data_IF_302450203748
#
_entry.id   IF_302450203748
#
_cell.length_a   1.000
_cell.length_b   1.000
_cell.length_c   1.000
_cell.angle_alpha   90.00
_cell.angle_beta   90.00
_cell.angle_gamma   90.00
#
_symmetry.space_group_name_H-M   'P 1'
#
loop_
_entity.id
_entity.type
_entity.pdbx_description
1 polymer ?
#
# COMPACT_ATOMS: atom_id res chain seq x y z
N UNK A 1 -46.36 53.88 43.87
CA UNK A 1 -46.39 54.57 42.63
C UNK A 1 -44.52 53.80 41.81
N UNK A 2 -44.83 53.58 40.82
CA UNK A 2 -44.39 54.11 39.81
C UNK A 2 -43.01 55.12 39.80
N UNK A 3 -42.51 54.36 38.80
CA UNK A 3 -42.19 54.07 37.06
C UNK A 3 -40.84 53.48 37.03
N UNK A 4 -40.38 52.59 36.00
CA UNK A 4 -40.16 52.75 34.69
C UNK A 4 -39.22 53.59 33.94
N UNK A 5 -38.12 52.96 33.26
CA UNK A 5 -38.07 52.59 31.86
C UNK A 5 -36.17 52.21 31.90
N UNK A 6 -35.79 51.31 30.72
CA UNK A 6 -34.52 50.92 30.51
C UNK A 6 -34.02 52.52 29.34
N UNK A 7 -32.89 51.47 28.07
CA UNK A 7 -32.38 50.28 28.27
C UNK A 7 -30.75 50.46 27.88
N UNK A 8 -30.12 49.06 28.22
CA UNK A 8 -29.77 48.67 27.18
C UNK A 8 -28.26 48.86 26.88
N UNK A 9 -26.88 48.60 27.10
CA UNK A 9 -25.75 48.13 26.29
C UNK A 9 -25.24 46.92 25.88
N UNK A 10 -25.60 46.21 25.09
CA UNK A 10 -25.15 44.72 25.38
C UNK A 10 -23.58 44.67 24.82
N UNK A 11 -22.34 43.92 25.69
CA UNK A 11 -21.16 43.97 25.34
C UNK A 11 -21.39 42.72 24.43
N UNK A 12 -20.99 42.44 22.99
CA UNK A 12 -20.78 42.02 21.83
C UNK A 12 -19.11 41.08 21.98
N UNK A 13 -18.89 39.65 22.81
CA UNK A 13 -17.93 39.46 22.92
C UNK A 13 -17.50 38.42 21.43
N UNK A 14 -16.58 38.67 20.84
CA UNK A 14 -16.89 38.22 19.51
C UNK A 14 -15.62 37.01 19.91
N UNK A 15 -16.59 35.77 19.44
CA UNK A 15 -15.96 34.23 19.35
C UNK A 15 -15.32 34.51 17.75
N UNK A 16 -14.29 34.42 17.57
CA UNK A 16 -13.84 34.19 16.47
C UNK A 16 -13.57 32.50 16.15
N UNK A 17 -14.72 32.23 15.10
CA UNK A 17 -15.26 30.92 14.57
C UNK A 17 -13.84 30.39 13.65
N UNK A 18 -12.99 29.64 14.19
CA UNK A 18 -12.05 28.71 13.81
C UNK A 18 -13.03 27.75 13.00
N UNK A 19 -13.51 27.58 11.91
CA UNK A 19 -13.44 27.22 10.52
C UNK A 19 -13.31 27.63 9.44
N UNK A 20 -12.85 26.65 8.58
CA UNK A 20 -12.50 26.18 7.29
C UNK A 20 -10.92 26.53 7.32
N UNK A 21 -10.09 25.50 7.30
CA UNK A 21 -9.15 25.05 6.63
C UNK A 21 -8.51 23.66 6.41
N UNK A 22 -9.73 23.08 5.64
CA UNK A 22 -9.66 21.44 5.47
C UNK A 22 -10.66 20.97 4.51
N UNK A 23 -10.39 22.16 3.32
CA UNK A 23 -10.89 22.01 1.92
C UNK A 23 -10.00 21.96 1.01
N UNK A 24 -8.92 21.10 0.50
CA UNK A 24 -8.32 20.85 -0.46
C UNK A 24 -8.55 19.42 -1.39
N UNK A 25 -9.01 20.14 -2.00
CA UNK A 25 -9.34 18.98 -3.35
C UNK A 25 -8.49 17.67 -3.12
N UNK A 26 -8.91 16.57 -2.39
CA UNK A 26 -8.31 15.40 -2.54
C UNK A 26 -8.94 14.34 -3.54
N UNK A 27 -8.02 14.41 -4.66
CA UNK A 27 -8.12 13.52 -5.39
C UNK A 27 -8.09 12.00 -5.47
N UNK A 28 -9.21 11.36 -5.34
CA UNK A 28 -9.21 9.56 -5.55
C UNK A 28 -8.05 8.87 -5.97
N UNK A 29 -7.44 8.11 -5.05
CA UNK A 29 -6.89 7.51 -5.82
C UNK A 29 -6.29 6.18 -4.76
N UNK A 30 -6.20 5.04 -5.19
CA UNK A 30 -6.50 3.95 -4.29
C UNK A 30 -4.83 3.02 -4.07
N UNK A 31 -4.90 2.61 -2.93
CA UNK A 31 -3.71 1.82 -2.69
C UNK A 31 -3.06 0.97 -3.34
N UNK A 32 -1.64 1.28 -3.95
CA UNK A 32 -0.69 0.46 -4.45
C UNK A 32 0.60 1.14 -3.36
N UNK A 33 1.65 -0.36 -3.22
CA UNK A 33 2.58 -0.05 -2.50
C UNK A 33 3.75 0.32 -3.39
N UNK A 34 4.65 0.56 -3.01
CA UNK A 34 6.13 1.45 -3.47
C UNK A 34 7.10 0.35 -2.04
N UNK A 35 7.52 -0.93 -2.19
CA UNK A 35 8.69 -0.65 -1.09
C UNK A 35 9.79 -0.87 -1.97
N UNK A 36 10.80 0.24 -1.69
CA UNK A 36 12.45 0.30 -2.04
C UNK A 36 12.84 -0.49 -0.98
N UNK A 37 13.75 -1.47 -1.75
CA UNK A 37 15.12 -2.49 -0.98
C UNK A 37 15.85 -2.28 -0.91
N UNK A 38 16.88 -1.94 0.39
CA UNK A 38 18.28 -1.94 0.41
C UNK A 38 18.37 -3.86 0.97
N UNK A 39 19.11 -4.53 -0.13
CA UNK A 39 20.30 -5.24 0.59
C UNK A 39 21.13 -5.25 0.08
N UNK A 40 21.92 -4.77 1.20
CA UNK A 40 23.26 -4.87 1.17
C UNK A 40 24.05 -6.21 1.48
N UNK A 41 23.72 -6.83 0.22
CA UNK A 41 24.51 -8.57 0.21
C UNK A 41 25.11 -8.55 -1.54
N UNK A 42 26.47 -7.86 -1.36
CA UNK A 42 27.40 -8.16 -2.69
C UNK A 42 27.58 -9.44 -2.71
N UNK A 43 26.99 -10.12 -3.73
CA UNK A 43 27.01 -11.12 -4.57
C UNK A 43 28.63 -10.87 -5.73
N UNK A 44 29.52 -11.83 -5.71
CA UNK A 44 30.41 -11.63 -6.88
C UNK A 44 29.40 -12.56 -8.35
N UNK A 45 28.66 -11.98 -9.30
CA UNK A 45 28.89 -12.52 -10.45
C UNK A 45 29.48 -11.83 -11.86
N UNK A 46 29.98 -12.27 -12.31
CA UNK A 46 31.01 -12.16 -13.28
C UNK A 46 30.57 -11.46 -14.12
N UNK A 47 30.82 -10.58 -15.05
CA UNK A 47 30.49 -10.27 -16.28
C UNK A 47 30.86 -11.28 -17.39
N UNK A 48 29.27 -11.76 -17.71
CA UNK A 48 29.30 -12.55 -19.05
C UNK A 48 27.95 -11.56 -19.92
N UNK A 49 29.03 -10.43 -20.76
CA UNK A 49 27.70 -10.65 -21.99
C UNK A 49 27.05 -11.48 -22.08
N UNK A 50 26.30 -11.69 -23.03
CA UNK A 50 25.16 -12.65 -23.55
C UNK A 50 24.30 -11.80 -24.69
N UNK A 51 24.84 -11.33 -25.92
CA UNK A 51 23.07 -10.82 -26.86
C UNK A 51 22.43 -12.00 -26.90
N UNK A 52 20.98 -11.39 -27.36
CA UNK A 52 19.72 -12.19 -27.38
C UNK A 52 19.56 -13.80 -28.03
N UNK A 53 19.60 -14.29 -26.96
CA UNK A 53 18.86 -15.64 -27.68
C UNK A 53 17.84 -16.16 -26.24
N UNK A 54 16.92 -17.14 -26.74
CA UNK A 54 15.54 -17.58 -26.19
C UNK A 54 16.19 -18.21 -25.08
N UNK A 55 16.83 -18.66 -25.01
CA UNK A 55 17.42 -19.99 -23.88
C UNK A 55 17.17 -19.98 -22.48
N UNK A 56 17.47 -19.09 -21.77
CA UNK A 56 17.47 -18.59 -20.64
C UNK A 56 16.43 -19.10 -19.41
N UNK A 57 15.12 -19.06 -19.94
CA UNK A 57 14.43 -18.98 -19.04
C UNK A 57 14.02 -20.10 -18.39
N UNK A 58 14.46 -21.41 -19.11
CA UNK A 58 13.92 -22.84 -18.76
C UNK A 58 15.32 -23.44 -18.02
N UNK A 59 16.08 -22.22 -17.35
CA UNK A 59 17.04 -23.05 -16.70
C UNK A 59 17.26 -22.76 -15.13
N UNK A 60 16.53 -21.43 -15.04
CA UNK A 60 16.19 -21.34 -13.40
C UNK A 60 14.70 -21.73 -12.97
N UNK A 61 13.83 -22.80 -13.13
CA UNK A 61 13.07 -23.69 -13.26
C UNK A 61 13.18 -25.04 -12.57
N UNK A 62 14.16 -25.43 -12.88
CA UNK A 62 14.72 -26.42 -12.80
C UNK A 62 15.68 -27.38 -11.63
N UNK A 63 16.01 -26.15 -10.72
CA UNK A 63 17.16 -26.17 -9.89
C UNK A 63 16.24 -26.67 -8.29
N UNK A 64 14.49 -25.85 -8.47
CA UNK A 64 14.09 -25.63 -6.89
C UNK A 64 13.16 -26.95 -7.00
N UNK A 65 12.57 -28.02 -8.46
CA UNK A 65 11.95 -29.15 -7.60
C UNK A 65 12.52 -30.71 -8.67
N UNK A 66 12.90 -31.58 -8.12
CA UNK A 66 13.34 -32.74 -8.38
C UNK A 66 12.38 -33.25 -8.65
N UNK A 67 11.36 -33.48 -7.93
CA UNK A 67 10.31 -34.62 -7.89
C UNK A 67 8.80 -33.96 -8.01
N UNK A 68 8.32 -33.10 -8.60
CA UNK A 68 7.35 -32.51 -9.35
C UNK A 68 7.29 -33.02 -11.15
N UNK A 69 7.59 -33.54 -11.82
CA UNK A 69 7.03 -33.92 -12.99
C UNK A 69 5.78 -32.31 -13.17
N UNK A 70 6.24 -31.89 -14.53
CA UNK A 70 4.97 -30.94 -14.56
C UNK A 70 3.98 -31.57 -15.06
N UNK A 71 2.67 -31.73 -14.23
CA UNK A 71 1.30 -32.14 -14.43
C UNK A 71 1.07 -31.71 -15.86
N UNK A 72 0.79 -32.88 -16.98
CA UNK A 72 0.29 -32.35 -18.29
C UNK A 72 -1.05 -31.88 -18.78
N UNK A 73 -1.37 -31.36 -17.49
CA UNK A 73 -2.82 -30.81 -17.45
C UNK A 73 -2.95 -29.31 -18.49
N UNK A 74 -3.53 -29.40 -19.98
CA UNK A 74 -3.54 -28.34 -20.70
C UNK A 74 -3.78 -27.50 -19.80
N UNK A 75 -2.89 -26.25 -19.77
CA UNK A 75 -3.49 -24.87 -19.70
C UNK A 75 -4.65 -24.81 -20.63
N UNK A 76 -6.18 -23.97 -20.15
CA UNK A 76 -6.90 -23.72 -21.27
C UNK A 76 -6.12 -22.79 -22.36
N UNK A 77 -6.61 -22.58 -23.60
CA UNK A 77 -5.94 -21.71 -24.58
C UNK A 77 -6.86 -20.56 -23.93
N UNK A 78 -7.58 -20.12 -23.20
CA UNK A 78 -7.69 -18.90 -22.37
C UNK A 78 -6.37 -18.57 -21.33
N UNK A 79 -5.96 -19.42 -20.97
CA UNK A 79 -4.77 -18.87 -19.94
C UNK A 79 -3.28 -19.32 -20.52
N UNK A 80 -3.25 -19.80 -21.69
CA UNK A 80 -2.22 -19.50 -22.62
C UNK A 80 -1.96 -18.27 -23.61
N UNK A 81 -3.48 -17.74 -23.75
CA UNK A 81 -3.65 -16.31 -24.24
C UNK A 81 -3.49 -15.22 -23.18
N UNK A 82 -4.10 -15.52 -22.36
CA UNK A 82 -3.75 -14.89 -21.22
C UNK A 82 -1.88 -14.33 -20.29
N UNK A 83 -1.18 -15.69 -20.47
CA UNK A 83 -0.14 -15.81 -20.38
C UNK A 83 0.53 -14.94 -21.99
N UNK A 84 -0.10 -15.12 -22.74
CA UNK A 84 1.04 -14.10 -23.98
C UNK A 84 0.65 -12.71 -24.53
N UNK A 85 -1.05 -12.33 -23.68
CA UNK A 85 -1.10 -10.55 -23.79
C UNK A 85 -0.68 -10.19 -22.82
N UNK A 86 0.19 -10.53 -21.96
CA UNK A 86 1.15 -10.30 -20.40
C UNK A 86 2.58 -9.68 -20.90
N UNK A 87 2.43 -9.25 -22.49
CA UNK A 87 3.70 -8.21 -22.42
C UNK A 87 3.27 -7.14 -21.83
N UNK A 88 4.23 -6.69 -21.07
CA UNK A 88 4.14 -5.37 -20.89
C UNK A 88 4.86 -4.86 -21.65
N UNK A 89 4.75 -3.89 -22.91
CA UNK A 89 5.49 -3.04 -23.57
C UNK A 89 6.30 -2.15 -22.91
N UNK A 90 7.93 -2.79 -22.81
CA UNK A 90 8.92 -2.31 -22.06
C UNK A 90 9.22 -1.17 -22.70
N UNK A 91 9.11 -1.07 -24.34
CA UNK A 91 10.13 -0.29 -25.20
C UNK A 91 9.39 1.62 -24.77
N UNK A 92 8.29 1.28 -24.12
CA UNK A 92 7.43 2.64 -23.50
C UNK A 92 8.70 3.73 -23.05
N UNK A 93 9.34 2.49 -21.90
CA UNK A 93 10.18 3.28 -21.48
C UNK A 93 11.75 3.50 -21.65
N UNK A 94 12.18 4.92 -21.78
CA UNK A 94 13.23 5.46 -22.50
C UNK A 94 14.52 6.00 -21.49
N UNK A 95 14.26 6.44 -20.06
CA UNK A 95 15.12 6.79 -19.23
C UNK A 95 15.47 6.20 -17.73
N UNK A 96 14.23 5.12 -17.81
CA UNK A 96 14.83 4.22 -16.96
C UNK A 96 14.17 2.89 -17.30
N UNK A 97 14.90 1.86 -16.38
CA UNK A 97 14.91 0.37 -16.73
C UNK A 97 13.90 -0.23 -15.90
N UNK A 98 12.90 -1.35 -16.33
CA UNK A 98 12.04 -1.54 -15.60
C UNK A 98 12.29 -3.11 -16.00
N UNK A 99 11.90 -4.01 -15.01
CA UNK A 99 12.68 -5.78 -14.91
C UNK A 99 11.38 -5.83 -14.39
N UNK A 100 10.14 -6.89 -15.18
CA UNK A 100 8.98 -7.69 -14.71
C UNK A 100 9.85 -8.56 -13.57
N UNK A 101 9.36 -8.54 -12.40
CA UNK A 101 9.45 -9.60 -11.56
C UNK A 101 8.53 -10.74 -10.48
N UNK A 102 7.61 -10.13 -11.02
CA UNK A 102 5.99 -10.71 -9.92
C UNK A 102 4.63 -11.75 -10.99
N UNK A 103 5.45 -11.82 -12.10
CA UNK A 103 4.58 -12.43 -13.31
C UNK A 103 3.13 -11.52 -13.57
N UNK A 104 2.99 -11.22 -12.85
CA UNK A 104 1.16 -10.66 -13.07
C UNK A 104 1.32 -9.07 -12.63
N UNK A 105 2.40 -8.99 -11.17
CA UNK A 105 2.51 -7.74 -10.60
C UNK A 105 4.06 -7.54 -10.12
N UNK A 106 4.97 -6.40 -9.82
CA UNK A 106 6.00 -6.06 -9.76
C UNK A 106 7.03 -5.56 -10.91
N UNK A 107 7.65 -4.61 -10.74
CA UNK A 107 9.07 -4.50 -11.09
C UNK A 107 10.27 -3.45 -10.66
N UNK A 108 10.77 -4.20 -10.97
CA UNK A 108 12.45 -3.51 -10.61
C UNK A 108 12.98 -2.36 -11.54
N UNK A 109 12.81 -1.22 -10.99
CA UNK A 109 13.20 -0.13 -11.54
C UNK A 109 15.00 0.63 -11.40
N UNK A 110 15.36 0.44 -12.24
CA UNK A 110 16.43 1.14 -12.41
C UNK A 110 17.06 2.18 -13.33
N UNK A 111 18.22 2.29 -13.41
CA UNK A 111 18.82 3.59 -13.95
C UNK A 111 18.46 5.10 -13.06
N UNK A 112 17.87 4.90 -12.33
CA UNK A 112 17.77 6.04 -11.81
C UNK A 112 18.05 6.23 -9.99
N UNK A 113 18.69 7.23 -9.47
CA UNK A 113 18.37 7.55 -8.01
C UNK A 113 17.69 8.91 -7.84
N UNK A 114 16.76 7.98 -7.18
CA UNK A 114 15.72 8.78 -6.42
C UNK A 114 15.72 9.89 -5.41
N UNK A 115 16.99 9.62 -4.63
CA UNK A 115 17.66 11.16 -3.77
C UNK A 115 17.28 11.98 -4.44
N UNK A 116 17.80 12.13 -5.59
CA UNK A 116 17.85 13.57 -6.68
C UNK A 116 16.71 14.42 -7.51
N UNK A 117 16.62 15.45 -7.67
CA UNK A 117 15.44 15.83 -8.15
C UNK A 117 15.30 15.04 -9.48
N UNK A 118 13.94 14.71 -10.13
CA UNK A 118 13.53 13.88 -11.11
C UNK A 118 12.84 14.34 -12.08
N UNK A 119 13.19 14.58 -13.32
CA UNK A 119 13.14 15.44 -14.68
C UNK A 119 11.51 14.79 -15.06
N UNK A 120 10.34 15.41 -15.18
CA UNK A 120 8.95 15.58 -14.98
C UNK A 120 8.78 14.19 -16.46
N UNK A 121 9.54 13.88 -17.50
CA UNK A 121 9.78 12.61 -18.26
C UNK A 121 9.80 11.12 -17.68
N UNK A 122 11.19 11.49 -16.44
CA UNK A 122 11.68 10.44 -16.13
C UNK A 122 10.24 10.19 -14.81
N UNK A 123 9.45 10.55 -14.25
CA UNK A 123 8.62 10.67 -13.73
C UNK A 123 7.79 9.97 -14.36
N UNK A 124 7.09 10.61 -15.48
CA UNK A 124 6.07 9.99 -16.26
C UNK A 124 5.92 8.38 -16.33
N UNK A 125 7.80 8.38 -16.24
CA UNK A 125 7.96 6.67 -16.91
C UNK A 125 7.21 5.79 -15.73
N UNK A 126 8.10 6.62 -14.45
CA UNK A 126 7.80 5.37 -13.02
C UNK A 126 6.43 5.60 -12.71
N UNK A 127 5.48 6.92 -13.46
CA UNK A 127 4.33 6.85 -12.80
C UNK A 127 3.46 5.76 -13.89
N UNK A 128 4.12 5.48 -14.62
CA UNK A 128 3.46 4.33 -15.93
C UNK A 128 3.85 3.02 -15.48
N UNK A 129 5.15 2.51 -15.15
CA UNK A 129 5.44 1.24 -14.33
C UNK A 129 4.63 1.34 -13.03
N UNK A 130 4.35 2.18 -12.48
CA UNK A 130 3.70 1.58 -11.26
C UNK A 130 2.38 1.95 -11.69
N UNK A 131 1.62 1.87 -12.65
CA UNK A 131 0.38 1.97 -12.78
C UNK A 131 0.45 0.14 -13.65
N UNK A 132 0.84 0.20 -14.30
CA UNK A 132 1.35 -1.46 -14.88
C UNK A 132 1.63 -2.78 -14.01
N UNK A 133 2.56 -2.38 -13.32
CA UNK A 133 3.38 -2.91 -12.73
C UNK A 133 2.60 -3.40 -11.49
N UNK A 134 1.92 -2.23 -10.55
CA UNK A 134 1.06 -2.33 -9.28
C UNK A 134 1.84 -1.68 -8.22
N UNK A 135 3.13 -2.68 -8.11
CA UNK A 135 4.15 -2.48 -7.12
C UNK A 135 5.62 -2.16 -8.00
N UNK A 136 6.19 -1.37 -7.47
CA UNK A 136 7.74 -1.20 -8.41
C UNK A 136 8.47 -0.98 -6.77
N UNK A 137 9.99 -1.70 -7.10
CA UNK A 137 11.02 -1.58 -6.27
C UNK A 137 12.17 -0.33 -6.98
N UNK A 138 12.50 -0.26 -5.90
CA UNK A 138 13.88 0.96 -6.73
C UNK A 138 15.15 0.27 -5.56
N UNK A 139 16.21 -0.41 -6.03
CA UNK A 139 17.02 -0.81 -5.55
C UNK A 139 17.96 -0.03 -5.30
N UNK A 140 19.07 -0.33 -4.00
CA UNK A 140 20.41 0.61 -4.00
C UNK A 140 20.59 1.98 -3.82
N UNK A 141 19.15 2.59 -3.00
CA UNK A 141 18.66 4.04 -3.35
C UNK A 141 19.34 4.11 -1.81
N UNK A 142 19.82 5.68 -1.28
CA UNK A 142 20.17 5.99 -0.12
C UNK A 142 19.20 7.48 0.38
N UNK A 143 18.09 7.22 0.78
CA UNK A 143 17.45 7.96 1.09
C UNK A 143 17.39 8.19 2.73
N UNK A 144 17.06 9.25 3.13
CA UNK A 144 16.73 9.94 4.54
C UNK A 144 15.51 9.99 4.63
N UNK A 145 14.22 10.48 5.56
CA UNK A 145 13.34 10.62 5.94
C UNK A 145 12.80 11.78 4.52
N UNK A 146 13.11 12.61 4.76
CA UNK A 146 13.39 13.64 3.64
C UNK A 146 13.45 13.75 2.28
N UNK A 147 13.83 12.84 1.65
CA UNK A 147 14.60 12.29 0.23
C UNK A 147 13.26 11.18 0.44
N UNK A 148 12.40 10.26 0.90
CA UNK A 148 11.59 9.24 0.74
C UNK A 148 10.05 9.94 0.61
N UNK A 149 9.88 10.86 1.20
CA UNK A 149 8.86 11.84 1.50
C UNK A 149 8.86 12.67 -0.08
N UNK A 150 9.95 13.46 -0.31
CA UNK A 150 10.11 14.12 -1.39
C UNK A 150 9.93 13.13 -2.21
N UNK A 151 10.50 11.91 -2.49
CA UNK A 151 9.64 11.60 -3.88
C UNK A 151 8.79 10.62 -3.80
N UNK A 152 7.52 10.38 -2.46
CA UNK A 152 6.53 9.85 -2.23
C UNK A 152 5.33 10.86 -3.01
N UNK A 153 6.32 12.07 -2.59
CA UNK A 153 5.17 13.69 -3.02
C UNK A 153 4.91 13.55 -4.43
N UNK A 154 5.83 13.26 -5.34
CA UNK A 154 5.60 12.97 -6.69
C UNK A 154 3.96 12.44 -7.31
N UNK A 155 4.36 11.18 -6.53
CA UNK A 155 2.76 10.93 -6.42
C UNK A 155 1.09 11.13 -6.01
N UNK A 156 1.29 11.57 -5.15
CA UNK A 156 0.19 12.81 -4.46
C UNK A 156 0.73 12.92 -3.21
N UNK A 157 -0.33 14.36 -2.37
CA UNK A 157 0.18 14.83 -0.93
C UNK A 157 0.28 13.52 -0.40
N UNK A 158 0.80 13.78 0.70
CA UNK A 158 1.66 12.73 1.92
C UNK A 158 0.09 12.94 3.12
N UNK A 159 -0.27 11.74 3.58
CA UNK A 159 -1.42 11.60 4.48
C UNK A 159 -0.85 10.91 6.19
N UNK A 160 -1.26 11.46 7.49
CA UNK A 160 -0.71 11.06 8.33
C UNK A 160 -1.23 9.96 8.47
N UNK A 161 -0.65 9.13 8.68
CA UNK A 161 -1.54 7.53 9.38
C UNK A 161 -1.65 8.19 11.08
N UNK A 162 -2.74 7.67 11.53
CA UNK A 162 -3.49 8.76 12.92
C UNK A 162 -2.83 8.07 13.92
N UNK A 163 -2.35 6.80 13.75
CA UNK A 163 -2.42 5.71 15.27
C UNK A 163 -0.25 5.54 15.14
N UNK A 164 0.51 6.48 14.31
CA UNK A 164 2.04 6.46 14.10
C UNK A 164 2.15 7.92 14.56
N UNK A 165 3.18 7.88 14.97
CA UNK A 165 3.83 9.13 15.40
C UNK A 165 5.31 9.14 13.88
N UNK A 166 5.09 10.02 13.26
CA UNK A 166 6.48 10.65 12.42
C UNK A 166 8.18 10.67 13.25
N UNK A 167 8.66 10.23 12.72
CA UNK A 167 10.05 10.24 13.02
C UNK A 167 11.17 12.01 13.19
N UNK A 168 11.81 12.01 14.10
CA UNK A 168 11.97 13.70 14.26
C UNK A 168 12.12 14.36 13.66
N UNK A 169 12.88 13.73 12.42
CA UNK A 169 13.47 14.71 11.43
C UNK A 169 12.63 14.85 10.00
N UNK A 170 11.53 13.75 9.99
CA UNK A 170 10.14 14.45 8.94
C UNK A 170 8.88 13.66 9.53
N UNK A 171 7.82 14.75 10.47
CA UNK A 171 7.09 13.97 10.74
C UNK A 171 5.96 12.89 9.95
N UNK A 172 5.85 13.15 8.42
CA UNK A 172 4.99 12.74 7.51
C UNK A 172 6.16 10.99 7.41
N UNK A 173 6.76 10.72 8.11
CA UNK A 173 7.24 9.83 7.89
C UNK A 173 7.52 8.88 9.32
N UNK A 174 6.48 7.61 8.91
CA UNK A 174 6.76 7.24 10.34
C UNK A 174 8.08 5.42 10.29
N UNK A 175 8.26 5.26 11.31
CA UNK A 175 9.54 4.35 11.43
C UNK A 175 8.73 2.89 12.08
N UNK A 176 8.93 1.82 11.09
CA UNK A 176 8.28 0.80 11.43
C UNK A 176 9.51 -0.42 11.98
N UNK A 177 9.41 -0.47 13.00
CA UNK A 177 10.33 -1.23 13.86
C UNK A 177 10.49 -2.91 14.39
N UNK A 178 11.48 -3.76 14.31
CA UNK A 178 11.02 -5.00 14.98
C UNK A 178 12.18 -5.30 15.87
N UNK A 179 12.12 -5.39 17.32
CA UNK A 179 13.70 -5.11 18.15
C UNK A 179 13.74 -6.89 17.90
N UNK A 180 15.20 -6.92 18.04
CA UNK A 180 15.72 -8.55 17.94
C UNK A 180 15.18 -9.42 18.94
N UNK A 181 15.17 -8.73 20.19
CA UNK A 181 14.68 -8.76 21.52
C UNK A 181 13.16 -9.36 21.15
N UNK A 182 12.95 -8.98 20.18
CA UNK A 182 11.20 -9.44 20.78
C UNK A 182 10.65 -10.53 20.58
N UNK A 183 9.92 -11.41 21.43
CA UNK A 183 9.50 -12.85 20.93
C UNK A 183 8.71 -13.00 20.10
N UNK A 184 9.39 -14.52 19.27
CA UNK A 184 8.54 -14.56 18.29
C UNK A 184 7.04 -14.97 18.27
N UNK A 185 6.57 -15.12 19.55
CA UNK A 185 5.09 -14.79 19.46
C UNK A 185 4.28 -13.88 19.49
N UNK A 186 5.30 -12.74 19.37
CA UNK A 186 4.44 -11.69 19.34
C UNK A 186 4.56 -11.44 18.09
N UNK A 187 3.26 -10.52 17.70
CA UNK A 187 2.78 -10.85 15.76
C UNK A 187 3.63 -9.45 15.22
N UNK A 188 3.72 -9.81 14.47
CA UNK A 188 4.20 -8.90 13.40
C UNK A 188 3.20 -7.74 12.85
N UNK A 189 3.65 -6.64 12.56
CA UNK A 189 2.37 -5.45 12.13
C UNK A 189 2.43 -6.34 10.26
N UNK A 190 1.21 -5.85 9.77
CA UNK A 190 1.20 -6.87 8.94
C UNK A 190 1.33 -7.89 8.12
N UNK A 191 1.16 -8.94 9.25
CA UNK A 191 1.20 -10.49 9.27
C UNK A 191 0.32 -11.17 8.68
N UNK A 192 -0.47 -10.07 8.23
CA UNK A 192 -2.21 -10.89 7.18
C UNK A 192 -2.39 -10.08 5.66
N UNK A 193 -2.73 -10.82 5.26
CA UNK A 193 -3.21 -10.19 3.97
C UNK A 193 -4.39 -9.11 4.17
N UNK A 194 -3.49 -7.84 3.77
CA UNK A 194 -4.83 -6.95 3.97
C UNK A 194 -4.21 -5.34 2.87
N UNK A 195 -5.02 -4.78 2.59
CA UNK A 195 -4.75 -2.82 2.12
C UNK A 195 -5.01 -1.79 3.33
N UNK A 196 -3.64 -1.71 3.15
CA UNK A 196 -3.72 -0.53 4.77
C UNK A 196 -4.79 0.44 4.71
N UNK A 197 -5.12 0.62 5.62
CA UNK A 197 -6.20 1.56 6.08
C UNK A 197 -7.36 1.79 4.89
N UNK A 198 -8.00 0.33 4.79
CA UNK A 198 -9.19 0.35 4.00
C UNK A 198 -10.83 0.66 4.34
N UNK A 199 -10.38 1.19 5.64
CA UNK A 199 -11.50 1.51 6.40
C UNK A 199 -11.67 3.15 6.60
N UNK A 200 -10.97 3.55 5.31
CA UNK A 200 -10.80 5.27 4.97
C UNK A 200 -12.05 5.82 4.62
N UNK A 201 -12.69 6.55 4.46
CA UNK A 201 -13.53 6.84 3.76
C UNK A 201 -13.02 7.49 2.57
N UNK A 202 -11.84 8.02 2.34
CA UNK A 202 -10.60 8.26 1.11
C UNK A 202 -9.36 7.59 1.61
N UNK A 203 -9.42 5.82 1.13
CA UNK A 203 -8.32 5.28 1.14
C UNK A 203 -7.30 5.81 0.71
N UNK A 204 -6.07 5.95 1.30
CA UNK A 204 -4.58 5.84 0.60
C UNK A 204 -4.70 5.29 -0.87
N UNK A 205 -3.62 6.38 -1.42
CA UNK A 205 -3.43 5.85 -2.73
C UNK A 205 -2.16 4.98 -3.17
N UNK A 206 -1.76 4.74 -2.26
CA UNK A 206 0.32 4.09 -1.92
C UNK A 206 0.61 3.96 -1.03
N UNK A 207 1.63 3.43 -0.26
CA UNK A 207 2.53 3.74 0.58
C UNK A 207 3.77 3.54 -0.07
N UNK A 208 5.19 4.73 0.33
CA UNK A 208 6.54 3.79 0.22
C UNK A 208 7.08 3.95 1.70
N UNK A 209 7.99 2.70 1.18
CA UNK A 209 8.79 1.90 2.48
C UNK A 209 10.02 2.08 1.97
N UNK A 210 10.74 2.76 3.15
CA UNK A 210 12.49 2.47 2.81
C UNK A 210 12.76 1.52 3.69
N UNK A 211 13.80 0.70 3.64
CA UNK A 211 14.42 -0.24 3.99
C UNK A 211 15.51 0.15 5.03
N UNK A 212 15.48 0.55 5.88
CA UNK A 212 16.56 0.76 6.97
C UNK A 212 17.82 -0.29 7.32
N UNK A 213 17.11 -1.46 7.79
CA UNK A 213 17.75 -2.69 8.05
C UNK A 213 16.80 -3.96 7.78
N UNK A 214 17.73 -5.04 7.27
CA UNK A 214 16.83 -6.16 7.28
C UNK A 214 17.48 -6.73 7.98
N UNK A 215 17.14 -8.55 8.31
CA UNK A 215 18.18 -9.67 8.36
C UNK A 215 18.12 -10.34 7.27
N UNK A 216 19.54 -11.10 7.60
CA UNK A 216 20.19 -11.45 5.96
C UNK A 216 19.10 -12.43 5.31
N UNK A 217 18.29 -12.94 5.72
CA UNK A 217 17.10 -13.67 5.25
C UNK A 217 15.80 -13.65 5.83
N UNK A 218 14.23 -13.87 5.01
CA UNK A 218 13.35 -13.73 5.64
C UNK A 218 12.85 -12.25 6.14
N UNK A 219 11.49 -12.47 6.56
CA UNK A 219 11.06 -11.21 6.36
C UNK A 219 10.48 -10.29 4.92
N UNK A 220 10.31 -11.04 4.24
CA UNK A 220 9.83 -11.12 2.92
C UNK A 220 8.37 -10.23 2.90
N UNK A 221 7.97 -9.01 2.02
CA UNK A 221 6.64 -8.82 2.05
C UNK A 221 5.92 -9.74 0.34
N UNK A 222 4.68 -9.81 0.70
CA UNK A 222 4.25 -10.32 -0.27
C UNK A 222 2.69 -9.48 -1.12
N UNK A 223 2.77 -9.70 -2.18
CA UNK A 223 1.77 -8.54 -2.76
C UNK A 223 0.58 -9.74 -3.88
N UNK A 224 -0.53 -9.01 -4.04
CA UNK A 224 -1.42 -9.54 -4.62
C UNK A 224 -2.17 -8.81 -6.00
N UNK A 225 -2.42 -9.00 -6.96
CA UNK A 225 -3.02 -8.34 -7.81
C UNK A 225 -4.69 -8.63 -7.54
N UNK A 226 -5.06 -7.58 -6.81
CA UNK A 226 -6.63 -7.74 -6.62
C UNK A 226 -7.91 -7.23 -8.46
N UNK A 227 -7.11 -6.66 -8.84
CA UNK A 227 -7.35 -6.71 -10.46
C UNK A 227 -7.16 -7.81 -11.18
N UNK A 228 -6.58 -8.91 -10.81
CA UNK A 228 -6.38 -9.96 -11.89
C UNK A 228 -7.04 -11.06 -10.98
N UNK A 229 -7.53 -11.07 -9.56
CA UNK A 229 -8.00 -11.67 -8.84
C UNK A 229 -9.68 -11.40 -9.34
N UNK A 230 -9.73 -10.40 -9.90
CA UNK A 230 -11.35 -10.19 -10.19
C UNK A 230 -11.37 -10.54 -11.73
N UNK A 231 -10.20 -10.34 -12.65
CA UNK A 231 -10.11 -10.96 -13.83
C UNK A 231 -10.41 -12.69 -14.30
N UNK A 232 -9.98 -12.80 -13.21
CA UNK A 232 -9.91 -14.68 -12.67
C UNK A 232 -11.41 -14.86 -12.21
N UNK A 233 -12.42 -14.41 -11.72
CA UNK A 233 -13.81 -14.62 -11.51
C UNK A 233 -14.49 -15.47 -12.47
N UNK A 234 -15.74 -16.16 -12.47
CA UNK A 234 -16.70 -16.52 -12.99
C UNK A 234 -17.75 -15.01 -13.50
N UNK A 235 -18.26 -15.23 -14.69
CA UNK A 235 -19.05 -14.57 -14.85
C UNK A 235 -19.87 -13.79 -14.02
N UNK A 236 -20.26 -14.99 -13.31
CA UNK A 236 -21.39 -15.03 -12.08
C UNK A 236 -20.89 -14.47 -10.70
N UNK A 237 -20.29 -14.39 -10.73
CA UNK A 237 -19.21 -14.17 -9.41
C UNK A 237 -18.86 -12.98 -9.76
N UNK A 238 -18.94 -11.97 -10.65
CA UNK A 238 -18.10 -10.60 -11.01
C UNK A 238 -19.90 -10.04 -10.80
N UNK A 239 -20.77 -10.44 -11.65
CA UNK A 239 -21.98 -9.94 -11.48
C UNK A 239 -22.62 -10.12 -10.05
N UNK A 240 -22.79 -11.19 -8.97
CA UNK A 240 -22.52 -10.79 -7.43
C UNK A 240 -22.05 -9.96 -7.22
N UNK A 241 -20.53 -10.07 -6.67
CA UNK A 241 -19.72 -9.01 -6.63
C UNK A 241 -19.80 -7.23 -6.99
N UNK A 242 -20.39 -7.52 -8.03
CA UNK A 242 -20.51 -5.30 -8.70
C UNK A 242 -21.53 -5.23 -7.89
N UNK A 243 -22.62 -6.04 -7.07
CA UNK A 243 -24.25 -5.59 -6.36
C UNK A 243 -23.71 -5.60 -4.77
N UNK A 244 -22.45 -5.92 -4.73
CA UNK A 244 -22.10 -5.98 -2.90
C UNK A 244 -21.63 -4.75 -2.39
N UNK A 245 -22.09 -4.50 -1.57
CA UNK A 245 -21.39 -3.45 -0.24
C UNK A 245 -20.41 -3.62 0.48
N UNK A 246 -18.89 -3.57 0.65
CA UNK A 246 -18.31 -4.29 2.03
C UNK A 246 -18.34 -2.71 3.02
N UNK A 247 -18.82 -3.42 4.21
CA UNK A 247 -18.62 -2.37 5.72
C UNK A 247 -16.71 -3.26 5.79
N UNK A 248 -16.57 -1.53 5.97
CA UNK A 248 -15.03 -1.41 6.46
C UNK A 248 -14.79 -0.42 7.84
N UNK A 249 -13.92 -1.89 8.95
CA UNK A 249 -13.56 -0.89 10.57
C UNK A 249 -12.41 -1.47 10.53
N UNK A 250 -11.71 -0.22 11.33
CA UNK A 250 -10.17 -0.71 11.94
C UNK A 250 -10.23 -0.90 13.30
N UNK A 251 -11.62 -1.52 13.95
CA UNK A 251 -12.44 -2.28 14.99
C UNK A 251 -11.20 -3.62 15.27
N UNK A 252 -11.63 -4.39 14.17
CA UNK A 252 -10.46 -5.66 14.87
C UNK A 252 -9.51 -5.71 14.46
N UNK A 253 -8.55 -4.46 14.02
CA UNK A 253 -7.26 -4.36 14.05
C UNK A 253 -6.44 -3.71 15.51
N UNK A 254 -7.06 -2.86 15.64
CA UNK A 254 -6.43 -2.15 16.75
C UNK A 254 -7.12 -2.32 18.20
N UNK A 255 -8.13 -4.07 18.47
CA UNK A 255 -8.73 -4.35 18.97
C UNK A 255 -9.74 -3.33 19.93
N UNK A 256 -9.91 -2.02 19.36
CA UNK A 256 -10.74 -1.07 20.09
C UNK A 256 -12.87 -1.68 20.04
N UNK A 257 -12.98 -3.05 20.01
CA UNK A 257 -14.39 -3.60 20.37
C UNK A 257 -14.14 -4.79 20.57
N UNK A 258 -12.95 -4.95 21.18
CA UNK A 258 -12.31 -6.55 21.83
C UNK A 258 -12.29 -7.58 20.82
N UNK A 259 -12.48 -7.73 19.46
CA UNK A 259 -12.40 -8.74 18.54
C UNK A 259 -10.98 -8.41 18.00
N UNK A 260 -10.29 -7.88 18.42
CA UNK A 260 -8.71 -7.74 18.05
C UNK A 260 -7.86 -8.85 17.37
N UNK A 261 -8.18 -9.15 16.17
CA UNK A 261 -7.37 -10.83 16.55
C UNK A 261 -7.27 -11.68 17.11
N UNK A 262 -8.73 -12.62 17.21
CA UNK A 262 -8.50 -13.94 17.91
C UNK A 262 -7.95 -13.42 19.52
N UNK A 263 -9.42 -13.07 20.23
CA UNK A 263 -10.15 -13.50 21.58
C UNK A 263 -9.36 -13.19 22.63
N UNK A 264 -8.19 -12.15 22.14
CA UNK A 264 -7.79 -11.58 23.68
C UNK A 264 -7.39 -10.52 23.57
N UNK A 265 -7.57 -10.15 24.65
CA UNK A 265 -7.53 -8.47 25.24
C UNK A 265 -5.95 -8.25 24.56
N UNK A 266 -5.75 -8.18 23.88
CA UNK A 266 -4.20 -7.65 23.70
C UNK A 266 -4.58 -6.71 23.04
N UNK A 267 -4.88 -5.61 23.09
CA UNK A 267 -4.89 -4.24 21.81
C UNK A 267 -3.70 -4.16 21.69
N UNK A 268 -3.52 -3.84 20.18
CA UNK A 268 -2.78 -3.76 19.31
C UNK A 268 -2.05 -2.36 19.28
N UNK A 269 -1.42 -1.86 20.76
CA UNK A 269 -0.17 -0.85 20.84
C UNK A 269 0.70 -1.78 20.72
N UNK A 270 0.87 -1.92 19.39
CA UNK A 270 1.75 -2.71 19.14
C UNK A 270 3.46 -2.28 19.05
N UNK A 271 4.30 -2.72 19.59
CA UNK A 271 5.91 -2.70 20.10
C UNK A 271 6.58 -2.56 19.34
N UNK A 272 5.84 -2.87 17.67
CA UNK A 272 6.73 -2.66 16.51
C UNK A 272 6.49 -0.98 15.35
N UNK A 273 5.76 -0.21 16.67
CA UNK A 273 6.45 1.66 15.52
C UNK A 273 6.92 1.92 17.03
N UNK A 274 8.03 2.82 16.30
CA UNK A 274 8.68 3.62 17.52
C UNK A 274 7.65 4.49 18.55
N UNK A 275 6.71 4.92 18.30
CA UNK A 275 5.82 5.01 18.93
C UNK A 275 4.59 5.48 18.23
N UNK A 276 3.49 4.95 19.27
CA UNK A 276 1.85 4.84 18.70
C UNK A 276 1.61 5.81 20.00
N UNK A 277 0.80 6.99 19.30
CA UNK A 277 -0.16 7.84 19.41
C UNK A 277 -1.01 7.05 21.00
N UNK A 278 -0.97 7.61 21.93
CA UNK A 278 -2.52 6.98 22.80
C UNK A 278 -3.65 7.18 21.93
N UNK A 279 -4.11 5.98 22.45
CA UNK A 279 -5.40 5.82 21.49
C UNK A 279 -6.85 6.49 22.52
N UNK A 280 -6.63 8.16 22.39
CA UNK A 280 -7.72 8.51 23.20
C UNK A 280 -9.32 8.23 22.62
N UNK A 281 -10.39 8.84 22.77
CA UNK A 281 -11.64 8.49 22.72
C UNK A 281 -11.77 9.15 21.14
N UNK A 282 -11.21 9.91 21.07
CA UNK A 282 -11.42 10.51 19.48
C UNK A 282 -10.85 9.37 18.44
N UNK A 283 -9.39 9.34 18.57
CA UNK A 283 -9.03 8.50 17.55
C UNK A 283 -9.98 6.28 17.93
N UNK A 284 -10.46 6.59 19.21
CA UNK A 284 -11.24 4.84 19.51
C UNK A 284 -12.25 5.52 18.61
N UNK A 285 -13.08 6.25 18.72
CA UNK A 285 -13.71 6.71 17.56
C UNK A 285 -14.22 6.44 16.30
N UNK A 286 -12.80 7.19 15.78
CA UNK A 286 -12.88 7.13 14.12
C UNK A 286 -12.00 5.37 14.19
N UNK A 287 -11.54 4.79 14.83
CA UNK A 287 -10.92 3.35 14.41
C UNK A 287 -12.21 2.35 14.61
N UNK A 288 -13.17 2.73 15.03
CA UNK A 288 -14.69 2.00 15.38
C UNK A 288 -15.64 2.45 14.51
N UNK A 289 -15.61 3.48 13.47
CA UNK A 289 -16.16 4.00 12.36
C UNK A 289 -16.35 2.73 11.50
N UNK A 290 -17.53 2.39 11.09
CA UNK A 290 -18.08 1.74 9.88
C UNK A 290 -18.12 2.18 8.61
N UNK A 291 -16.96 1.78 7.57
CA UNK A 291 -17.12 3.10 6.57
C UNK A 291 -17.90 2.10 5.38
N UNK A 292 -18.19 2.56 4.21
CA UNK A 292 -19.07 1.53 3.03
C UNK A 292 -18.13 1.74 2.13
N UNK A 293 -18.12 0.92 1.07
CA UNK A 293 -17.04 0.63 0.27
C UNK A 293 -17.74 -0.44 -0.90
N UNK A 294 -17.47 -0.22 -2.14
CA UNK A 294 -18.15 -0.71 -3.41
C UNK A 294 -17.59 -1.85 -2.82
N UNK A 295 -17.55 -3.43 -3.35
CA UNK A 295 -16.87 -4.71 -3.33
C UNK A 295 -16.02 -4.89 -4.61
N UNK A 296 -16.55 -4.10 -5.70
CA UNK A 296 -15.67 -3.95 -7.18
C UNK A 296 -15.77 -2.30 -7.21
N UNK A 297 -14.62 -1.80 -7.30
CA UNK A 297 -14.05 -0.34 -7.55
C UNK A 297 -13.09 -0.41 -8.25
N UNK A 298 -13.57 0.57 -9.10
CA UNK A 298 -12.79 1.12 -10.71
C UNK A 298 -11.51 2.14 -10.02
N UNK A 299 -10.34 1.44 -10.76
CA UNK A 299 -9.18 2.26 -10.33
C UNK A 299 -9.28 3.55 -10.65
N UNK A 300 -9.25 4.89 -10.42
CA UNK A 300 -9.35 6.01 -11.29
C UNK A 300 -8.30 6.33 -12.31
N UNK A 301 -6.76 6.05 -12.47
CA UNK A 301 -6.35 6.17 -13.22
C UNK A 301 -6.48 4.99 -14.51
N UNK A 302 -6.58 4.10 -14.23
CA UNK A 302 -6.20 2.82 -15.40
C UNK A 302 -8.01 2.54 -15.67
N UNK A 303 -8.72 2.97 -14.96
CA UNK A 303 -10.15 2.16 -15.58
C UNK A 303 -10.58 0.65 -15.40
N UNK A 304 -9.32 0.04 -14.62
CA UNK A 304 -9.51 -1.27 -14.43
C UNK A 304 -10.26 -1.93 -13.25
N UNK A 305 -11.32 -2.76 -13.23
CA UNK A 305 -12.15 -3.29 -11.87
C UNK A 305 -10.91 -3.80 -10.68
N UNK A 306 -11.21 -3.21 -9.46
CA UNK A 306 -10.41 -4.01 -8.52
C UNK A 306 -11.53 -4.69 -7.37
N UNK A 307 -11.10 -5.93 -7.17
CA UNK A 307 -11.52 -6.46 -5.79
C UNK A 307 -11.47 -5.46 -4.61
N UNK A 308 -12.15 -4.71 -3.16
CA UNK A 308 -11.98 -3.90 -2.47
C UNK A 308 -12.66 -4.86 -1.48
N UNK A 309 -11.91 -5.99 -0.92
CA UNK A 309 -12.35 -6.56 0.09
C UNK A 309 -11.34 -7.18 1.25
N UNK A 310 -10.78 -5.99 1.98
CA UNK A 310 -8.95 -6.19 2.75
C UNK A 310 -9.39 -7.06 4.04
N UNK A 311 -9.03 -8.19 4.18
CA UNK A 311 -9.20 -9.29 5.19
C UNK A 311 -9.27 -9.13 6.83
N UNK A 312 -8.37 -7.76 6.86
CA UNK A 312 -8.24 -7.64 8.56
C UNK A 312 -9.31 -6.55 8.56
N UNK A 313 -9.73 -5.26 7.57
CA UNK A 313 -10.89 -4.49 7.38
C UNK A 313 -12.59 -4.80 7.28
N UNK A 314 -12.45 -6.04 6.37
CA UNK A 314 -13.71 -6.19 5.88
C UNK A 314 -14.43 -6.64 6.86
N UNK A 315 -15.69 -6.28 7.50
CA UNK A 315 -16.59 -6.64 9.01
C UNK A 315 -17.51 -7.77 8.46
N UNK A 316 -18.47 -7.07 7.21
CA UNK A 316 -19.59 -7.81 6.62
C UNK A 316 -20.23 -7.25 4.91
N UNK A 317 -20.79 -7.71 4.03
CA UNK A 317 -21.37 -7.42 3.37
C UNK A 317 -22.92 -6.78 3.70
N UNK A 318 -23.37 -5.46 2.87
CA UNK A 318 -24.64 -4.98 3.03
C UNK A 318 -25.32 -5.69 1.76
#
# INVERSE_FOLDING_TARGET
MQRRRGPAEGTETRRTDHRSQFDQAQTHTDSLCIPSVRCNGRWPLRQLSFRNSKTAVKAQYSRINKNIEPSSIPLSSAVEERCLTMRYDLSKYRHIDVTPCGGIIGAEIGGIDVSRPIAPEIFSEIRHAFLDHHVIFFRDQNLDAKGLAAFAEHFAPLTIVPYTQGVSDHPMVTRLYRAAEMPSTERNLGDRWHSDQAAREHPNMAFALYCVQAPPYGGDTIFASLSAAYDAMSPAMKELCATLIGIHSMSGVFGTDGRGGGGTKKSLVHKGAEAHYKIDETLAAQLRAEIEHPVVRTHPETGRPILYASGDYLIRFK
#
